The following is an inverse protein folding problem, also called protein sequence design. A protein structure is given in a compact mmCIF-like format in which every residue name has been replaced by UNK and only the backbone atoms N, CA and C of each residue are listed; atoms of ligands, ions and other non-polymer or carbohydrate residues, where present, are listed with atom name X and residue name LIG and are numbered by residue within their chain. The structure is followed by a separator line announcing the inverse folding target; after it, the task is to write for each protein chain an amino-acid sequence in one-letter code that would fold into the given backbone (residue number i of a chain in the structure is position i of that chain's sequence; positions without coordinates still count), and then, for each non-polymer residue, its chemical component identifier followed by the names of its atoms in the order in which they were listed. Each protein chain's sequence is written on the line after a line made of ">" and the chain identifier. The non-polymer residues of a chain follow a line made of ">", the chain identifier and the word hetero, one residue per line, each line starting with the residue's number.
data_IF_535427672669
#
_entry.id   IF_535427672669
#
_cell.length_a   1.000
_cell.length_b   1.000
_cell.length_c   1.000
_cell.angle_alpha   90.00
_cell.angle_beta   90.00
_cell.angle_gamma   90.00
#
_symmetry.space_group_name_H-M   'P 1'
#
loop_
_entity.id
_entity.type
_entity.pdbx_description
1 polymer ?
#
# COMPACT_ATOMS: atom_id res chain seq x y z
N UNK A 1 -8.01 20.81 22.21
CA UNK A 1 -7.24 19.34 22.24
C UNK A 1 -8.02 18.90 21.34
N UNK A 2 -7.13 17.62 21.04
CA UNK A 2 -7.68 16.54 20.18
C UNK A 2 -7.71 15.06 21.05
N UNK A 3 -9.14 14.87 21.36
CA UNK A 3 -9.67 14.10 22.38
C UNK A 3 -9.06 12.35 22.36
N UNK A 4 -8.45 11.26 23.03
CA UNK A 4 -7.37 10.78 22.88
C UNK A 4 -8.44 9.52 22.14
N UNK A 5 -9.75 9.59 22.35
CA UNK A 5 -10.35 8.52 21.12
C UNK A 5 -10.08 8.60 20.04
N UNK A 6 -10.01 9.78 19.31
CA UNK A 6 -9.92 10.36 17.98
C UNK A 6 -8.46 10.30 17.41
N UNK A 7 -7.93 10.27 18.66
CA UNK A 7 -6.03 9.92 17.94
C UNK A 7 -5.75 8.56 18.10
N UNK A 8 -6.63 7.66 18.75
CA UNK A 8 -6.59 6.12 18.76
C UNK A 8 -7.47 5.95 17.35
N UNK A 9 -8.60 6.29 16.53
CA UNK A 9 -9.25 6.20 15.57
C UNK A 9 -8.64 6.18 14.44
N UNK A 10 -7.77 7.29 14.21
CA UNK A 10 -6.70 7.76 12.98
C UNK A 10 -5.83 6.79 12.99
N UNK A 11 -5.16 6.55 14.24
CA UNK A 11 -3.74 5.47 14.42
C UNK A 11 -4.68 3.98 13.91
N UNK A 12 -5.70 3.66 14.28
CA UNK A 12 -6.30 2.65 13.91
C UNK A 12 -6.24 1.98 12.09
N UNK A 13 -6.84 3.23 11.51
CA UNK A 13 -6.69 3.13 10.57
C UNK A 13 -5.65 3.53 9.48
N UNK A 14 -4.89 4.09 9.60
CA UNK A 14 -3.01 3.56 9.17
C UNK A 14 -2.45 2.61 9.55
N UNK A 15 -2.96 1.92 10.65
CA UNK A 15 -2.55 0.20 10.74
C UNK A 15 -3.13 -0.35 9.68
N UNK A 16 -4.60 -0.28 9.75
CA UNK A 16 -4.94 -1.25 8.99
C UNK A 16 -4.90 -1.10 7.59
N UNK A 17 -4.28 0.15 7.15
CA UNK A 17 -4.24 0.46 5.66
C UNK A 17 -2.56 -0.60 5.35
N UNK A 18 -1.43 -0.38 6.48
CA UNK A 18 -0.69 -0.77 6.35
C UNK A 18 -0.57 -2.06 6.45
N UNK A 19 -1.71 -3.13 7.49
CA UNK A 19 -1.56 -4.57 7.03
C UNK A 19 -2.21 -4.99 6.16
N UNK A 20 -3.37 -4.11 5.44
CA UNK A 20 -4.18 -4.70 4.11
C UNK A 20 -2.82 -4.69 3.11
N UNK A 21 -1.59 -3.79 2.96
CA UNK A 21 -0.93 -3.87 2.03
C UNK A 21 -0.14 -4.66 2.15
N UNK A 22 0.46 -5.31 3.51
CA UNK A 22 1.76 -6.15 3.94
C UNK A 22 1.28 -7.45 3.87
N UNK A 23 0.04 -7.68 4.29
CA UNK A 23 -0.29 -8.97 4.69
C UNK A 23 -0.63 -9.81 3.58
N UNK A 24 -1.14 -9.34 2.30
CA UNK A 24 -0.77 -10.12 0.74
C UNK A 24 0.43 -10.05 0.69
N UNK A 25 1.55 -9.40 0.38
CA UNK A 25 3.05 -9.97 0.29
C UNK A 25 3.55 -11.34 1.44
N UNK A 26 2.96 -11.09 2.25
CA UNK A 26 3.61 -12.39 3.65
C UNK A 26 2.65 -13.67 3.09
N UNK A 27 1.33 -13.45 2.40
CA UNK A 27 1.19 -14.71 2.47
C UNK A 27 1.47 -15.44 1.08
N UNK A 28 1.22 -13.94 -0.15
CA UNK A 28 1.16 -14.96 -1.52
C UNK A 28 2.75 -14.96 -1.85
N UNK A 29 3.16 -13.45 -1.98
CA UNK A 29 4.64 -13.39 -2.62
C UNK A 29 5.49 -14.12 -1.58
N UNK A 30 5.78 -14.70 -0.35
CA UNK A 30 6.85 -15.37 0.27
C UNK A 30 6.44 -17.03 -0.36
N UNK A 31 5.22 -17.33 -0.37
CA UNK A 31 5.13 -18.51 -0.51
C UNK A 31 5.27 -18.56 -2.69
N UNK A 32 4.54 -17.91 -3.20
CA UNK A 32 5.11 -17.74 -4.86
C UNK A 32 6.56 -18.11 -4.57
N UNK A 33 7.14 -17.01 -4.01
CA UNK A 33 8.70 -16.99 -4.45
C UNK A 33 9.63 -18.43 -3.82
N UNK A 34 8.92 -19.07 -2.89
CA UNK A 34 9.65 -20.33 -2.63
C UNK A 34 9.22 -21.50 -3.54
N UNK A 35 8.23 -21.45 -3.89
CA UNK A 35 7.48 -22.41 -4.84
C UNK A 35 8.10 -22.24 -6.10
N UNK A 36 8.38 -20.95 -6.85
CA UNK A 36 8.92 -20.39 -8.20
C UNK A 36 10.79 -21.18 -7.61
N UNK A 37 10.89 -20.92 -6.52
CA UNK A 37 12.42 -21.27 -6.54
C UNK A 37 12.98 -22.46 -6.29
N UNK A 38 11.79 -23.71 -5.90
CA UNK A 38 11.92 -24.96 -6.09
C UNK A 38 11.54 -25.98 -7.60
N UNK A 39 10.66 -24.85 -8.32
CA UNK A 39 10.52 -25.43 -9.44
C UNK A 39 10.64 -24.61 -10.69
N UNK A 40 11.35 -23.97 -10.45
CA UNK A 40 12.00 -22.78 -11.37
C UNK A 40 10.78 -22.23 -12.63
N UNK A 41 9.58 -22.48 -12.00
CA UNK A 41 8.48 -22.13 -12.44
C UNK A 41 7.43 -21.48 -11.89
N UNK A 42 6.32 -20.58 -12.13
CA UNK A 42 5.17 -20.06 -11.38
C UNK A 42 4.13 -21.29 -11.70
N UNK A 43 3.55 -22.04 -10.23
CA UNK A 43 3.03 -22.90 -10.19
C UNK A 43 1.35 -22.71 -9.78
N UNK A 44 0.44 -22.96 -10.11
CA UNK A 44 -0.02 -23.26 -11.81
C UNK A 44 0.92 -22.35 -12.62
N UNK A 45 1.67 -22.62 -14.18
CA UNK A 45 1.58 -22.46 -15.06
C UNK A 45 0.32 -21.39 -16.17
N UNK A 46 -0.35 -20.40 -15.04
CA UNK A 46 -1.00 -20.15 -15.83
C UNK A 46 -0.76 -18.36 -15.90
N UNK A 47 -1.34 -17.61 -16.82
CA UNK A 47 -0.79 -16.57 -17.02
C UNK A 47 -1.29 -15.46 -16.28
N UNK A 48 -2.32 -15.44 -15.78
CA UNK A 48 -3.04 -14.79 -14.87
C UNK A 48 -2.64 -14.82 -13.77
N UNK A 49 -2.14 -16.30 -12.97
CA UNK A 49 -1.42 -16.13 -11.96
C UNK A 49 0.22 -15.38 -11.58
N UNK A 50 0.30 -15.08 -12.94
CA UNK A 50 2.01 -15.08 -12.96
C UNK A 50 1.60 -12.87 -12.63
N UNK A 51 0.57 -12.76 -13.25
CA UNK A 51 0.19 -11.40 -13.27
C UNK A 51 -0.66 -10.62 -12.11
N UNK A 52 -1.25 -11.63 -10.93
CA UNK A 52 -1.84 -11.72 -9.71
C UNK A 52 -0.19 -11.54 -8.75
N UNK A 53 0.69 -12.40 -9.22
CA UNK A 53 2.14 -12.51 -8.20
C UNK A 53 2.92 -11.35 -8.61
N UNK A 54 3.25 -11.04 -9.77
CA UNK A 54 3.38 -9.31 -9.88
C UNK A 54 2.72 -8.28 -9.19
N UNK A 55 1.44 -8.19 -9.70
CA UNK A 55 0.68 -7.33 -8.28
C UNK A 55 1.05 -7.30 -7.53
N UNK A 56 1.12 -8.30 -6.56
CA UNK A 56 1.57 -8.19 -5.19
C UNK A 56 2.66 -7.38 -4.98
N UNK A 57 3.91 -7.99 -5.50
CA UNK A 57 5.19 -8.25 -5.75
C UNK A 57 5.73 -6.76 -6.21
N UNK A 58 5.25 -6.01 -7.33
CA UNK A 58 5.67 -4.72 -7.47
C UNK A 58 4.30 -3.92 -6.58
N UNK A 59 3.07 -4.16 -6.93
CA UNK A 59 1.89 -3.47 -6.50
C UNK A 59 1.49 -3.26 -4.85
N UNK A 60 1.26 -4.51 -4.17
CA UNK A 60 1.39 -4.18 -3.07
C UNK A 60 2.75 -3.84 -2.08
N UNK A 61 3.85 -4.30 -2.24
CA UNK A 61 5.08 -4.39 -1.73
C UNK A 61 5.16 -2.05 -1.28
N UNK A 62 5.52 -2.03 -3.05
CA UNK A 62 5.95 -1.05 -2.96
C UNK A 62 5.08 -0.02 -2.27
N UNK A 63 3.57 -0.19 -2.52
CA UNK A 63 2.31 0.24 -1.77
C UNK A 63 2.67 0.42 -0.73
N UNK A 64 2.67 -0.64 0.29
CA UNK A 64 3.18 -1.04 1.66
C UNK A 64 4.21 0.02 2.08
N UNK A 65 5.41 0.07 1.15
CA UNK A 65 6.06 1.06 1.36
C UNK A 65 5.91 2.48 1.35
N UNK A 66 5.80 2.87 0.27
CA UNK A 66 5.16 4.05 0.20
C UNK A 66 3.89 4.72 1.10
N UNK A 67 3.14 4.04 1.71
CA UNK A 67 2.03 3.68 2.29
C UNK A 67 2.96 4.89 3.88
N UNK A 68 3.93 3.28 4.63
CA UNK A 68 4.70 3.70 5.41
C UNK A 68 5.28 5.02 5.18
N UNK A 69 6.57 4.84 4.57
CA UNK A 69 6.72 6.08 3.95
C UNK A 69 6.10 7.68 4.81
N UNK A 70 4.83 7.56 3.97
CA UNK A 70 3.43 8.87 4.54
C UNK A 70 3.44 8.90 5.99
N UNK A 71 3.10 7.32 6.48
CA UNK A 71 2.86 7.42 7.73
C UNK A 71 3.71 8.08 8.76
N UNK A 72 5.41 8.32 8.21
CA UNK A 72 6.52 8.15 8.89
C UNK A 72 6.23 9.82 8.82
N UNK A 73 6.08 10.38 7.72
CA UNK A 73 5.93 11.76 7.32
C UNK A 73 4.91 12.70 7.88
N UNK A 74 3.89 11.92 8.38
CA UNK A 74 2.52 12.30 9.17
C UNK A 74 2.72 12.26 10.50
N UNK A 75 3.42 11.13 10.81
CA UNK A 75 3.39 11.64 12.22
C UNK A 75 4.95 12.56 12.68
N UNK A 76 5.82 13.05 11.90
CA UNK A 76 6.76 14.05 11.65
C UNK A 76 5.74 15.48 12.05
N UNK A 77 4.92 15.38 11.18
CA UNK A 77 4.21 16.91 11.17
C UNK A 77 3.10 16.81 12.68
N UNK A 78 2.34 15.57 12.75
CA UNK A 78 1.79 15.31 13.91
C UNK A 78 2.79 16.42 15.23
N UNK A 79 3.35 15.83 15.28
CA UNK A 79 4.75 16.02 16.37
C UNK A 79 5.19 17.67 16.51
N UNK A 80 5.83 18.05 15.41
CA UNK A 80 6.64 19.68 15.17
C UNK A 80 5.53 20.73 14.66
N UNK A 81 4.05 19.97 14.21
CA UNK A 81 3.21 20.93 13.60
C UNK A 81 1.79 20.68 13.90
N UNK A 82 1.25 20.43 15.44
CA UNK A 82 0.27 19.85 15.93
C UNK A 82 -1.02 20.64 15.43
N UNK A 83 -0.70 21.98 15.71
CA UNK A 83 -2.09 23.11 15.09
C UNK A 83 -2.32 23.10 13.52
N UNK A 84 -1.42 22.32 12.67
CA UNK A 84 -2.12 22.21 11.21
C UNK A 84 -3.07 21.11 11.04
N UNK A 85 -3.31 20.14 12.12
CA UNK A 85 -4.12 18.74 11.97
C UNK A 85 -5.27 19.05 13.13
N UNK A 86 -5.20 20.16 13.79
CA UNK A 86 -6.00 20.77 14.42
C UNK A 86 -7.35 20.84 14.19
N UNK A 87 -7.70 21.28 12.86
CA UNK A 87 -9.08 21.76 12.38
C UNK A 87 -9.32 20.69 11.73
N UNK A 88 -10.76 20.45 11.29
CA UNK A 88 -10.43 19.61 10.40
C UNK A 88 -10.75 19.74 8.92
N UNK A 89 -10.70 20.98 8.26
CA UNK A 89 -9.78 20.73 7.50
C UNK A 89 -8.01 20.17 6.75
N UNK A 90 -7.38 20.71 8.07
CA UNK A 90 -6.17 20.36 8.26
C UNK A 90 -5.91 18.51 8.03
N UNK A 91 -6.94 18.46 8.95
CA UNK A 91 -6.86 16.69 9.22
C UNK A 91 -6.94 16.17 7.93
N UNK A 92 -8.15 16.67 7.19
CA UNK A 92 -8.61 16.12 5.97
C UNK A 92 -7.59 16.29 4.51
N UNK A 93 -6.90 17.53 4.59
CA UNK A 93 -5.94 17.87 3.97
C UNK A 93 -4.46 17.30 3.82
N UNK A 94 -4.03 16.86 5.23
CA UNK A 94 -2.94 16.06 5.67
C UNK A 94 -2.76 15.06 6.14
N UNK A 95 -4.26 14.14 6.93
CA UNK A 95 -4.02 12.51 6.60
C UNK A 95 -4.87 12.09 5.79
N UNK A 96 -6.02 12.57 5.26
CA UNK A 96 -7.01 11.17 5.00
C UNK A 96 -6.71 12.01 2.89
N UNK A 97 -6.58 13.28 2.85
CA UNK A 97 -6.38 13.47 1.02
C UNK A 97 -5.02 12.44 0.45
N UNK A 98 -4.05 12.79 1.45
CA UNK A 98 -2.57 12.66 1.06
C UNK A 98 -2.72 10.92 0.85
N UNK A 99 -3.21 10.07 1.89
CA UNK A 99 -3.56 8.53 2.47
C UNK A 99 -4.27 8.59 1.39
N UNK A 100 -5.27 8.52 0.37
CA UNK A 100 -6.34 8.27 -0.75
C UNK A 100 -6.11 8.65 -1.72
N UNK A 101 -4.66 9.31 -1.89
CA UNK A 101 -4.18 9.62 -3.62
C UNK A 101 -3.23 8.67 -3.20
N UNK A 102 -2.18 8.34 -2.73
CA UNK A 102 -1.68 7.61 -2.55
C UNK A 102 -1.66 5.52 -3.07
N UNK A 103 -2.87 5.75 -2.08
CA UNK A 103 -3.18 4.15 -2.39
C UNK A 103 -4.02 4.02 -3.79
N UNK A 104 -4.96 5.07 -3.62
CA UNK A 104 -5.80 5.05 -5.21
C UNK A 104 -4.52 4.75 -6.48
N UNK A 105 -3.54 5.96 -6.53
CA UNK A 105 -2.55 5.77 -7.13
C UNK A 105 -2.00 4.50 -7.63
N UNK A 106 -1.55 4.12 -6.53
CA UNK A 106 -0.69 2.56 -6.58
C UNK A 106 -1.17 2.04 -7.16
N UNK A 107 -2.64 1.74 -6.86
CA UNK A 107 -3.65 0.22 -7.24
C UNK A 107 -3.81 0.77 -9.03
N UNK A 108 -4.22 2.07 -8.63
CA UNK A 108 -4.68 1.95 -10.32
C UNK A 108 -3.83 1.83 -11.63
N UNK A 109 -2.14 2.60 -10.84
CA UNK A 109 -1.11 2.16 -11.77
C UNK A 109 -0.62 1.12 -12.30
N UNK A 110 -0.27 0.16 -10.68
CA UNK A 110 -0.10 -1.00 -10.90
C UNK A 110 -0.90 -1.91 -11.59
N UNK A 111 -1.98 -1.92 -11.91
CA UNK A 111 -3.81 -2.31 -12.07
C UNK A 111 -3.40 -2.21 -13.12
N UNK A 112 -3.54 -0.96 -14.50
CA UNK A 112 -3.40 -0.54 -15.59
C UNK A 112 -1.73 -1.29 -16.44
N UNK A 113 -0.67 -1.06 -15.87
CA UNK A 113 0.32 -1.33 -16.31
C UNK A 113 0.82 -2.86 -16.35
N UNK A 114 0.23 -3.64 -15.32
CA UNK A 114 0.34 -5.02 -15.55
C UNK A 114 -0.49 -5.52 -15.82
N UNK A 115 -2.23 -5.52 -16.25
CA UNK A 115 -3.00 -6.13 -16.78
C UNK A 115 -3.37 -5.57 -18.48
N UNK A 116 -3.17 -4.18 -18.00
CA UNK A 116 -3.71 -3.76 -20.04
C UNK A 116 -2.09 -3.29 -20.80
N UNK A 117 -1.22 -3.12 -19.78
CA UNK A 117 0.50 -2.60 -20.89
C UNK A 117 0.82 -3.99 -20.82
N UNK A 118 0.20 -5.17 -21.83
CA UNK A 118 0.89 -6.14 -22.20
C UNK A 118 2.06 -5.92 -23.07
N UNK A 119 3.50 -5.82 -22.42
CA UNK A 119 4.78 -5.51 -23.60
C UNK A 119 4.66 -6.40 -24.75
N UNK A 120 4.31 -6.66 -25.58
CA UNK A 120 4.34 -7.52 -26.93
C UNK A 120 5.70 -7.64 -27.23
N UNK A 121 6.47 -8.22 -26.74
CA UNK A 121 7.84 -8.44 -26.84
C UNK A 121 7.28 -8.36 -28.84
N UNK A 122 8.01 -7.26 -29.69
CA UNK A 122 8.50 -7.01 -30.93
C UNK A 122 9.68 -7.97 -31.27
#
# INVERSE_FOLDING_TARGET
>A
MMNRRRRSALHNHAIFIVILFNLPVQIIDINFHLLFLHYGSVQPPKPIVCLIWWLNDYGFYIGGIMVMAWLAIERHILVFHKQWIANLTGRLFLHYLPMATIVTYILLFYIIVIFFLNCEDT
#
